data_IF_147991245390
#
_entry.id   IF_147991245390
#
_cell.length_a   1.000
_cell.length_b   1.000
_cell.length_c   1.000
_cell.angle_alpha   90.00
_cell.angle_beta   90.00
_cell.angle_gamma   90.00
#
_symmetry.space_group_name_H-M   'P 1'
#
loop_
_entity.id
_entity.type
_entity.pdbx_description
1 polymer ?
#
# COMPACT_ATOMS: atom_id res chain seq x y z
N UNK A 1 -13.38 -0.86 -13.80
CA UNK A 1 -12.58 0.41 -14.21
C UNK A 1 -10.68 0.87 -13.67
N UNK A 2 -9.73 0.34 -14.86
CA UNK A 2 -8.47 0.48 -14.02
C UNK A 2 -8.40 2.14 -14.00
N UNK A 3 -6.81 2.02 -12.62
CA UNK A 3 -6.71 3.15 -12.35
C UNK A 3 -4.87 3.35 -12.44
N UNK A 4 -4.32 4.21 -12.41
CA UNK A 4 -3.07 4.14 -11.94
C UNK A 4 -2.72 3.80 -10.74
N UNK A 5 -1.96 3.05 -10.28
CA UNK A 5 -2.12 2.70 -8.37
C UNK A 5 -1.67 3.52 -7.62
N UNK A 6 -0.73 4.32 -8.19
CA UNK A 6 -0.39 5.01 -7.19
C UNK A 6 0.84 4.18 -5.70
N UNK A 7 0.97 5.02 -4.39
CA UNK A 7 1.23 4.01 -3.26
C UNK A 7 0.45 2.61 -3.19
N UNK A 8 -0.80 2.80 -3.48
CA UNK A 8 -1.32 1.86 -3.07
C UNK A 8 -0.88 0.20 -3.62
N UNK A 9 -0.04 0.37 -4.46
CA UNK A 9 1.13 -1.07 -4.81
C UNK A 9 1.61 -1.35 -3.80
N UNK A 10 2.15 -0.53 -2.77
CA UNK A 10 2.96 -1.44 -1.80
C UNK A 10 2.01 -2.35 -0.40
N UNK A 11 0.83 -2.31 -0.87
CA UNK A 11 0.13 -3.13 0.00
C UNK A 11 0.51 -4.62 -1.01
N UNK A 12 0.35 -5.35 -1.44
CA UNK A 12 1.25 -6.11 -2.14
C UNK A 12 2.29 -6.73 -2.07
N UNK A 13 2.75 -5.64 -2.14
CA UNK A 13 4.53 -5.48 -2.41
C UNK A 13 4.69 -6.38 -0.87
N UNK A 14 4.06 -5.96 0.62
CA UNK A 14 4.03 -6.15 1.79
C UNK A 14 3.53 -7.54 2.07
N UNK A 15 2.61 -7.84 1.39
CA UNK A 15 1.85 -8.80 1.42
C UNK A 15 2.83 -10.52 0.82
N UNK A 16 3.65 -9.76 -0.73
CA UNK A 16 4.68 -10.62 -0.73
C UNK A 16 6.28 -10.75 0.28
N UNK A 17 6.85 -9.67 0.78
CA UNK A 17 7.36 -9.94 1.95
C UNK A 17 7.14 -11.44 2.66
N UNK A 18 5.83 -10.77 3.06
CA UNK A 18 5.70 -11.52 4.62
C UNK A 18 5.13 -13.24 3.83
N UNK A 19 5.20 -13.23 2.48
CA UNK A 19 5.01 -14.43 1.77
C UNK A 19 6.90 -15.57 1.54
N UNK A 20 7.35 -14.37 1.46
CA UNK A 20 8.54 -14.92 1.20
C UNK A 20 9.29 -14.92 3.24
N UNK A 21 8.93 -14.27 3.60
CA UNK A 21 9.38 -14.71 4.90
C UNK A 21 8.77 -15.85 5.68
N UNK A 22 7.53 -16.03 5.30
CA UNK A 22 6.80 -17.48 6.04
C UNK A 22 7.65 -18.87 5.21
N UNK A 23 8.02 -18.94 3.89
CA UNK A 23 8.68 -19.64 3.11
C UNK A 23 10.25 -19.46 3.38
N UNK A 24 10.72 -18.78 4.21
CA UNK A 24 11.90 -19.01 4.49
C UNK A 24 13.06 -18.69 3.44
N UNK A 25 12.55 -17.59 2.14
CA UNK A 25 13.71 -16.99 1.43
C UNK A 25 14.27 -15.79 1.92
N UNK A 26 13.77 -15.01 2.55
CA UNK A 26 13.87 -13.95 3.66
C UNK A 26 13.87 -14.32 5.25
N UNK A 27 14.26 -13.25 5.84
CA UNK A 27 14.03 -13.15 7.22
C UNK A 27 13.89 -11.66 7.26
N UNK A 28 12.61 -11.46 7.84
CA UNK A 28 12.51 -9.48 7.87
C UNK A 28 13.17 -8.67 9.20
N UNK A 29 14.33 -9.61 9.83
CA UNK A 29 15.48 -8.85 10.48
C UNK A 29 16.40 -8.99 9.58
N UNK A 30 16.81 -9.65 8.71
CA UNK A 30 18.09 -9.68 7.96
C UNK A 30 18.75 -8.30 7.11
N UNK A 31 19.67 -7.64 7.59
CA UNK A 31 20.18 -6.56 6.83
C UNK A 31 20.01 -6.57 5.60
N UNK A 32 20.10 -5.53 4.82
CA UNK A 32 19.41 -5.40 3.36
C UNK A 32 20.54 -3.79 2.92
N UNK A 33 21.53 -4.08 2.15
CA UNK A 33 22.11 -2.51 1.96
C UNK A 33 21.24 -1.78 1.13
N UNK A 34 21.45 -0.30 1.61
CA UNK A 34 20.49 1.01 1.48
C UNK A 34 21.28 1.45 0.31
N UNK A 35 20.63 1.72 -1.22
CA UNK A 35 20.83 1.79 -2.04
C UNK A 35 20.10 3.18 -2.48
N UNK A 36 20.49 3.32 -3.91
CA UNK A 36 19.69 4.75 -4.80
C UNK A 36 19.59 4.36 -5.84
N UNK A 37 20.42 3.16 -6.18
CA UNK A 37 20.29 2.84 -8.20
C UNK A 37 19.80 1.66 -8.51
N UNK A 38 19.02 1.57 -9.47
CA UNK A 38 17.90 0.79 -9.54
C UNK A 38 17.59 0.46 -11.21
N UNK A 39 17.53 -0.38 -11.94
CA UNK A 39 17.41 -0.49 -13.09
C UNK A 39 16.13 -0.58 -14.03
N UNK A 40 16.03 0.73 -14.66
CA UNK A 40 14.63 0.73 -15.51
C UNK A 40 14.12 -0.62 -15.76
N UNK A 41 12.78 -1.26 -15.70
CA UNK A 41 12.56 -2.14 -16.90
C UNK A 41 12.07 -1.91 -18.30
N UNK A 42 12.27 -0.66 -18.80
CA UNK A 42 12.11 -0.11 -19.90
C UNK A 42 13.65 -0.65 -20.98
N UNK A 43 14.15 -0.22 -20.79
CA UNK A 43 16.43 -0.29 -21.01
C UNK A 43 17.17 -1.06 -20.28
N UNK A 44 16.94 -1.14 -18.98
CA UNK A 44 18.18 -1.20 -18.39
C UNK A 44 19.25 -0.06 -17.72
N UNK A 45 18.53 1.39 -18.41
CA UNK A 45 19.66 2.23 -17.20
C UNK A 45 19.25 2.47 -16.38
N UNK A 46 20.07 2.56 -15.88
CA UNK A 46 19.90 3.26 -13.98
C UNK A 46 19.23 4.88 -13.85
N UNK A 47 18.21 4.46 -12.80
CA UNK A 47 17.30 5.66 -12.24
C UNK A 47 17.51 5.86 -11.05
N UNK A 48 17.56 6.70 -10.06
CA UNK A 48 17.46 7.38 -8.35
C UNK A 48 16.11 8.26 -8.04
N UNK A 49 15.97 8.26 -7.27
CA UNK A 49 14.85 8.67 -6.71
C UNK A 49 15.53 9.73 -5.64
N UNK A 50 14.56 10.95 -6.16
CA UNK A 50 15.04 12.10 -5.61
C UNK A 50 14.53 12.19 -4.34
N UNK A 51 15.39 12.56 -2.95
CA UNK A 51 14.78 12.78 -1.44
C UNK A 51 14.05 13.85 -1.62
N UNK A 52 13.94 14.74 -2.95
CA UNK A 52 12.26 15.55 -2.31
C UNK A 52 11.13 15.29 -3.00
N UNK A 53 11.33 13.99 -4.00
CA UNK A 53 9.82 13.69 -4.41
C UNK A 53 9.47 12.63 -3.44
N UNK A 54 10.19 12.23 -2.30
CA UNK A 54 9.81 11.15 -1.17
C UNK A 54 9.35 11.99 0.04
N UNK A 55 8.56 11.62 0.73
CA UNK A 55 7.75 11.67 1.95
C UNK A 55 8.71 11.64 3.32
N UNK A 56 9.43 10.12 2.82
CA UNK A 56 10.51 10.25 3.92
C UNK A 56 11.56 9.76 3.63
N UNK A 57 12.64 10.86 4.38
CA UNK A 57 14.22 11.06 4.21
C UNK A 57 15.03 10.79 5.04
N UNK A 58 14.71 9.88 6.02
CA UNK A 58 15.77 9.24 7.01
C UNK A 58 16.81 8.17 6.74
N UNK A 59 16.11 7.74 5.46
CA UNK A 59 16.77 6.20 5.15
C UNK A 59 17.70 6.95 3.79
N UNK A 60 17.52 7.80 3.46
CA UNK A 60 18.99 8.64 2.39
C UNK A 60 19.77 8.63 3.22
N UNK A 61 19.52 9.38 4.58
CA UNK A 61 21.60 9.51 5.40
C UNK A 61 21.90 7.83 5.61
N UNK A 62 21.36 6.70 5.20
CA UNK A 62 21.95 5.43 5.39
C UNK A 62 22.38 4.96 4.36
N UNK A 63 22.10 5.13 3.31
CA UNK A 63 22.73 5.40 1.62
C UNK A 63 24.92 4.60 2.33
N UNK A 64 24.50 3.99 1.65
CA UNK A 64 26.19 3.00 1.76
C UNK A 64 25.74 1.98 3.00
N UNK A 65 25.49 1.57 3.52
CA UNK A 65 25.45 1.18 4.88
C UNK A 65 23.62 -0.02 4.77
N UNK A 66 23.35 -0.56 5.82
CA UNK A 66 22.08 -1.35 5.62
C UNK A 66 21.02 -1.07 6.62
N UNK A 67 19.71 -1.72 6.36
CA UNK A 67 18.46 -1.73 6.95
C UNK A 67 18.13 -2.60 6.83
N UNK A 68 16.69 -3.57 8.22
CA UNK A 68 16.58 -4.39 7.69
C UNK A 68 15.53 -4.53 7.49
N UNK A 69 14.62 -5.80 6.55
CA UNK A 69 13.47 -5.90 5.65
C UNK A 69 12.57 -5.62 6.30
N UNK A 70 12.49 -5.60 7.94
CA UNK A 70 11.23 -5.09 8.62
C UNK A 70 10.82 -3.68 8.49
N UNK A 71 12.11 -2.85 8.79
CA UNK A 71 12.29 -1.31 8.88
C UNK A 71 11.71 -0.65 7.72
N UNK A 72 12.80 -1.27 6.52
CA UNK A 72 11.98 -0.88 5.34
C UNK A 72 10.96 -0.94 4.76
N UNK A 73 10.11 -2.41 5.34
CA UNK A 73 8.72 -2.44 4.75
C UNK A 73 8.09 -1.68 5.70
N UNK A 74 8.35 -1.25 7.21
CA UNK A 74 7.39 -0.13 7.52
C UNK A 74 7.70 1.32 6.72
N UNK A 75 8.61 2.02 6.64
CA UNK A 75 8.47 2.83 5.81
C UNK A 75 8.01 3.01 4.29
N UNK A 76 8.29 2.24 3.62
CA UNK A 76 7.20 1.80 2.87
C UNK A 76 5.79 1.81 3.02
N UNK A 77 5.26 1.63 3.86
CA UNK A 77 3.75 1.75 4.47
C UNK A 77 3.32 2.66 4.97
N UNK A 78 4.13 2.56 5.88
CA UNK A 78 3.63 4.15 7.13
C UNK A 78 3.98 5.35 7.11
N UNK A 79 5.35 5.85 5.66
CA UNK A 79 5.35 7.12 5.36
C UNK A 79 5.62 6.96 3.90
N UNK A 80 5.51 5.69 3.16
CA UNK A 80 5.15 5.92 1.59
C UNK A 80 6.08 5.95 1.12
N UNK A 81 7.43 5.41 2.10
CA UNK A 81 9.13 5.78 1.13
C UNK A 81 9.18 5.45 0.17
N UNK A 82 9.52 5.95 -1.01
CA UNK A 82 9.64 5.24 -2.08
C UNK A 82 11.18 4.65 -2.64
N UNK A 83 12.16 5.10 -1.83
CA UNK A 83 12.98 4.56 -1.69
C UNK A 83 13.48 3.17 -0.85
N UNK A 84 12.47 2.75 -0.06
CA UNK A 84 12.43 1.72 0.66
C UNK A 84 11.43 0.61 0.01
N UNK A 85 10.58 1.46 -1.02
CA UNK A 85 9.75 0.44 -2.06
C UNK A 85 10.72 -0.25 -2.96
N UNK A 86 11.10 0.82 -3.25
CA UNK A 86 12.34 0.29 -4.99
C UNK A 86 13.58 -0.78 -3.97
N UNK A 87 13.99 -0.64 -2.90
CA UNK A 87 14.62 -1.75 -2.12
C UNK A 87 14.12 -2.80 -2.24
N UNK A 88 12.75 -3.34 -1.38
CA UNK A 88 11.91 -3.95 -1.37
C UNK A 88 11.39 -5.04 -2.62
N UNK A 89 11.15 -4.16 -3.47
CA UNK A 89 10.57 -4.52 -4.97
C UNK A 89 11.76 -5.50 -5.96
N UNK A 90 12.74 -4.58 -5.55
CA UNK A 90 13.85 -5.53 -6.45
C UNK A 90 14.24 -6.69 -5.66
N UNK A 91 14.54 -6.92 -4.45
CA UNK A 91 14.46 -7.97 -3.64
C UNK A 91 13.65 -8.96 -3.64
N UNK A 92 12.09 -9.35 -3.18
CA UNK A 92 11.09 -9.91 -3.51
C UNK A 92 10.58 -10.02 -5.06
N UNK A 93 11.17 -8.63 -5.98
CA UNK A 93 10.47 -9.14 -7.91
C UNK A 93 8.97 -8.67 -7.54
N UNK A 94 8.94 -7.87 -8.78
CA UNK A 94 7.77 -7.51 -9.59
C UNK A 94 6.53 -8.83 -9.77
N UNK A 95 7.68 -9.41 -10.43
CA UNK A 95 6.99 -11.34 -10.73
C UNK A 95 6.01 -11.64 -9.50
N UNK A 96 7.17 -12.13 -8.76
CA UNK A 96 6.39 -12.91 -7.58
C UNK A 96 5.06 -11.91 -6.43
N UNK A 97 5.17 -10.46 -6.52
CA UNK A 97 3.99 -10.09 -6.56
C UNK A 97 3.31 -10.31 -7.23
N UNK A 98 2.64 -10.12 -8.90
CA UNK A 98 2.36 -10.24 -9.78
C UNK A 98 1.48 -11.73 -9.40
N UNK A 99 2.24 -12.68 -9.25
CA UNK A 99 1.89 -14.09 -8.59
C UNK A 99 0.85 -14.12 -7.35
N UNK A 100 1.46 -13.49 -6.51
CA UNK A 100 0.74 -13.71 -5.15
C UNK A 100 -0.51 -13.07 -5.54
N UNK A 101 -0.67 -11.65 -6.37
CA UNK A 101 -1.99 -10.93 -6.53
C UNK A 101 -3.23 -11.95 -7.03
N UNK A 102 -2.25 -12.77 -8.42
CA UNK A 102 -3.16 -13.68 -9.08
C UNK A 102 -3.70 -14.63 -8.35
N UNK A 103 -2.87 -15.36 -7.59
CA UNK A 103 -3.05 -16.59 -6.79
C UNK A 103 -4.22 -16.08 -5.62
N UNK A 104 -4.36 -14.69 -5.03
CA UNK A 104 -5.43 -14.29 -4.12
C UNK A 104 -6.82 -14.05 -4.81
N UNK A 105 -6.65 -13.98 -6.43
CA UNK A 105 -7.86 -13.88 -7.02
C UNK A 105 -7.77 -11.92 -7.52
N UNK A 106 -6.70 -11.56 -7.26
CA UNK A 106 -6.50 -9.93 -7.49
C UNK A 106 -5.67 -9.39 -8.91
N UNK A 107 -6.64 -10.25 -9.95
CA UNK A 107 -6.04 -10.32 -11.23
C UNK A 107 -5.76 -9.50 -12.58
N UNK A 108 -6.57 -8.10 -12.20
CA UNK A 108 -6.30 -6.83 -12.67
C UNK A 108 -5.28 -5.96 -12.10
N UNK A 109 -4.81 -5.53 -11.13
CA UNK A 109 -4.14 -5.32 -10.67
C UNK A 109 -2.57 -5.51 -11.30
N UNK A 110 -1.80 -4.31 -11.60
CA UNK A 110 -0.45 -4.43 -12.02
C UNK A 110 1.07 -3.71 -10.99
N UNK A 111 1.47 -4.71 -10.77
CA UNK A 111 2.86 -4.12 -10.12
C UNK A 111 3.78 -4.50 -11.02
N UNK A 112 4.61 -3.70 -12.25
CA UNK A 112 5.59 -4.09 -13.25
C UNK A 112 7.16 -3.41 -12.62
N UNK A 113 6.97 -2.66 -11.85
CA UNK A 113 7.93 -1.81 -11.63
C UNK A 113 8.15 -0.94 -10.40
N UNK A 114 9.23 -0.30 -9.72
CA UNK A 114 9.32 0.10 -8.82
C UNK A 114 9.34 1.80 -9.02
N UNK A 115 9.25 2.35 -7.80
CA UNK A 115 8.47 3.76 -8.28
C UNK A 115 9.75 5.15 -8.97
N UNK A 116 9.22 6.27 -9.35
CA UNK A 116 10.32 7.36 -10.33
C UNK A 116 11.15 6.55 -11.25
N UNK A 117 10.67 5.35 -11.99
CA UNK A 117 11.12 4.57 -12.99
C UNK A 117 10.32 5.51 -13.99
N UNK A 118 10.75 6.79 -14.22
CA UNK A 118 10.44 7.95 -15.47
C UNK A 118 10.32 6.81 -16.83
N UNK A 119 11.01 6.29 -17.02
CA UNK A 119 11.19 5.43 -18.75
C UNK A 119 10.26 4.84 -18.57
N UNK A 120 9.68 4.27 -17.92
CA UNK A 120 9.38 3.01 -17.99
C UNK A 120 7.40 3.29 -17.82
N UNK A 121 7.60 4.37 -17.18
CA UNK A 121 5.97 5.30 -17.03
C UNK A 121 5.69 5.81 -18.25
N UNK A 122 6.87 6.06 -18.76
CA UNK A 122 6.53 7.31 -20.34
C UNK A 122 5.83 6.10 -21.44
N UNK A 123 7.03 5.13 -21.66
CA UNK A 123 6.63 3.84 -22.19
C UNK A 123 5.26 3.13 -21.83
N UNK A 124 4.81 3.81 -20.76
CA UNK A 124 3.17 2.86 -20.47
C UNK A 124 3.03 1.62 -19.87
N UNK A 125 4.29 1.06 -19.02
CA UNK A 125 4.93 0.30 -18.38
C UNK A 125 4.30 0.65 -17.31
N UNK A 126 3.50 0.59 -16.78
CA UNK A 126 2.48 0.90 -15.61
C UNK A 126 1.75 0.09 -14.36
N UNK A 127 1.89 0.78 -12.93
CA UNK A 127 1.56 0.00 -12.19
C UNK A 127 0.01 0.10 -12.06
N UNK A 128 -0.80 -0.61 -12.17
CA UNK A 128 -2.86 -0.12 -12.07
C UNK A 128 -2.98 -0.78 -11.12
N UNK A 129 -3.97 -0.37 -10.83
CA UNK A 129 -5.36 -0.48 -10.09
C UNK A 129 -6.45 -0.75 -9.87
N UNK A 130 -7.35 -1.93 -8.97
CA UNK A 130 -9.02 -1.67 -9.67
C UNK A 130 -9.36 -1.55 -8.15
N UNK A 131 -10.15 -1.13 -8.06
CA UNK A 131 -11.00 -0.80 -6.17
C UNK A 131 -11.13 -2.67 -5.81
N UNK A 132 -11.57 -3.06 -6.78
CA UNK A 132 -11.72 -4.47 -6.09
C UNK A 132 -10.66 -5.34 -6.58
N UNK A 133 -9.15 -5.43 -6.62
CA UNK A 133 -8.36 -5.85 -6.56
C UNK A 133 -7.60 -5.51 -5.13
N UNK A 134 -7.72 -4.45 -4.52
CA UNK A 134 -7.34 -4.25 -3.39
C UNK A 134 -8.39 -4.66 -2.61
N UNK A 135 -9.72 -4.41 -2.63
CA UNK A 135 -10.71 -5.06 -1.58
C UNK A 135 -10.10 -5.97 -1.31
N UNK A 136 -9.75 -7.27 -2.28
CA UNK A 136 -9.76 -8.42 -2.39
C UNK A 136 -8.30 -8.51 -1.23
N UNK A 137 -7.06 -8.23 -1.69
CA UNK A 137 -6.10 -8.11 -0.90
C UNK A 137 -6.19 -7.92 0.78
N UNK A 138 -6.83 -6.73 0.65
CA UNK A 138 -7.31 -5.98 2.10
C UNK A 138 -8.28 -6.60 2.68
N UNK A 139 -9.00 -7.57 2.12
CA UNK A 139 -9.94 -8.32 2.52
C UNK A 139 -9.34 -9.72 3.16
N UNK A 140 -8.08 -10.16 2.38
CA UNK A 140 -7.54 -11.50 2.77
C UNK A 140 -6.47 -11.04 3.94
N UNK A 141 -6.10 -10.24 4.29
CA UNK A 141 -5.34 -9.39 5.27
C UNK A 141 -6.79 -9.66 6.63
N UNK A 142 -7.90 -8.93 6.35
CA UNK A 142 -8.93 -8.31 7.27
C UNK A 142 -9.55 -10.14 8.06
N UNK A 143 -9.63 -10.66 7.40
CA UNK A 143 -9.98 -12.43 7.26
C UNK A 143 -8.81 -13.37 7.73
N UNK A 144 -7.29 -12.63 8.19
CA UNK A 144 -6.18 -13.33 8.96
C UNK A 144 -5.87 -14.48 7.42
N UNK A 145 -6.20 -14.45 6.02
CA UNK A 145 -6.05 -15.51 5.40
C UNK A 145 -5.27 -15.14 4.00
N UNK A 146 -4.64 -14.31 4.00
CA UNK A 146 -3.35 -13.40 2.55
C UNK A 146 -2.17 -14.01 2.99
N UNK A 147 -1.43 -14.51 4.18
CA UNK A 147 -0.48 -15.41 4.01
C UNK A 147 -0.21 -16.25 5.13
N UNK A 148 -1.05 -16.48 6.55
CA UNK A 148 -1.07 -16.81 7.47
C UNK A 148 -1.97 -15.90 8.59
N UNK A 149 -3.01 -16.30 9.99
CA UNK A 149 -3.13 -15.55 10.25
C UNK A 149 -1.84 -14.29 10.90
N UNK A 150 -0.21 -15.07 11.66
CA UNK A 150 0.26 -14.10 11.99
C UNK A 150 0.60 -13.33 11.61
N UNK A 151 0.88 -13.41 10.19
CA UNK A 151 1.44 -12.62 8.70
C UNK A 151 0.47 -11.36 9.23
N UNK A 152 -0.68 -12.46 8.89
CA UNK A 152 -2.05 -10.90 8.73
C UNK A 152 -2.58 -9.73 9.59
N UNK A 153 -2.09 -9.78 10.78
CA UNK A 153 -1.90 -9.31 12.04
C UNK A 153 -0.66 -8.14 11.78
N UNK A 154 0.54 -9.06 11.83
CA UNK A 154 1.52 -8.24 11.80
C UNK A 154 1.51 -7.27 10.39
N UNK A 155 0.78 -7.55 9.31
CA UNK A 155 0.16 -6.76 7.84
C UNK A 155 -0.56 -5.46 8.90
N UNK A 156 -1.54 -6.07 9.32
CA UNK A 156 -2.99 -5.07 9.99
C UNK A 156 -1.84 -3.92 10.78
N UNK A 157 -0.89 -4.31 11.77
CA UNK A 157 -0.28 -3.32 12.61
C UNK A 157 0.47 -2.48 11.89
N UNK A 158 1.34 -2.45 10.79
CA UNK A 158 2.09 -1.76 9.83
C UNK A 158 0.95 -1.03 9.54
N UNK A 159 -0.06 -1.34 8.72
CA UNK A 159 -1.29 -0.68 7.94
C UNK A 159 -1.85 0.44 8.70
N UNK A 160 -2.25 -0.14 10.35
CA UNK A 160 -2.52 0.88 11.17
C UNK A 160 -1.37 1.83 11.70
N UNK A 161 -0.09 1.85 11.39
CA UNK A 161 0.77 2.80 11.68
C UNK A 161 0.87 4.06 10.67
N UNK A 162 0.40 3.94 9.57
CA UNK A 162 -0.24 4.88 8.69
C UNK A 162 0.03 6.09 9.28
N UNK A 163 0.86 7.09 8.86
CA UNK A 163 0.76 8.77 8.93
C UNK A 163 -0.06 9.88 8.19
N UNK A 164 -0.05 9.32 6.85
CA UNK A 164 -1.16 10.09 6.31
C UNK A 164 -2.25 9.84 6.46
N UNK A 165 -3.19 10.46 7.02
CA UNK A 165 -4.68 10.63 8.17
C UNK A 165 -6.01 10.94 7.61
N UNK A 166 -5.55 11.91 6.33
CA UNK A 166 -6.96 13.00 5.57
C UNK A 166 -7.83 12.59 4.96
N UNK A 167 -8.18 10.95 4.59
CA UNK A 167 -8.46 10.49 3.81
C UNK A 167 -9.50 9.51 4.56
N UNK A 168 -9.70 8.33 4.17
CA UNK A 168 -10.57 7.22 5.08
C UNK A 168 -10.72 7.84 6.55
N UNK A 169 -9.65 7.67 7.48
CA UNK A 169 -9.43 7.98 9.00
C UNK A 169 -10.34 9.37 8.79
N UNK A 170 -10.29 10.15 8.46
CA UNK A 170 -10.43 11.38 8.83
C UNK A 170 -12.19 11.07 8.63
N UNK A 171 -13.24 11.09 7.56
CA UNK A 171 -14.08 10.73 7.87
C UNK A 171 -15.14 9.91 8.74
N UNK A 172 -14.30 8.87 9.68
CA UNK A 172 -15.01 8.52 10.48
C UNK A 172 -14.78 8.87 12.45
N UNK A 173 -15.30 8.24 13.01
CA UNK A 173 -15.57 8.95 14.43
C UNK A 173 -13.73 8.90 15.35
N UNK A 174 -13.28 9.83 15.56
CA UNK A 174 -12.02 9.62 16.13
C UNK A 174 -11.77 8.81 16.98
N UNK A 175 -10.54 8.10 17.20
CA UNK A 175 -9.84 6.93 17.73
C UNK A 175 -10.38 5.74 17.21
N UNK A 176 -11.10 5.73 15.77
CA UNK A 176 -11.69 4.73 14.96
C UNK A 176 -10.50 4.27 14.29
N UNK A 177 -9.85 2.75 14.63
CA UNK A 177 -9.19 2.05 14.24
C UNK A 177 -9.21 1.66 12.55
N UNK A 178 -8.12 2.36 11.93
CA UNK A 178 -8.29 2.12 10.65
C UNK A 178 -6.68 1.65 9.88
N UNK A 179 -6.45 0.60 9.66
CA UNK A 179 -5.61 -0.04 8.64
C UNK A 179 -5.37 0.15 6.94
N UNK A 180 -4.37 1.01 6.94
CA UNK A 180 -4.53 1.68 5.26
C UNK A 180 -3.58 1.89 4.54
N UNK A 181 -3.82 2.15 3.23
CA UNK A 181 -2.51 3.13 2.67
C UNK A 181 -3.42 3.76 1.41
N UNK A 182 -2.58 4.96 1.67
CA UNK A 182 -3.09 6.09 0.42
C UNK A 182 -2.05 6.19 -0.59
N UNK A 183 -2.54 6.82 -1.70
CA UNK A 183 -1.33 6.92 -2.93
C UNK A 183 -1.76 7.77 -3.72
N UNK A 184 -0.83 8.92 -3.94
CA UNK A 184 -1.66 10.23 -4.48
C UNK A 184 -0.09 10.08 -6.07
N UNK A 185 -0.29 10.58 -6.65
CA UNK A 185 0.41 10.92 -8.34
C UNK A 185 -0.54 11.98 -8.85
N UNK A 186 0.01 12.81 -9.33
CA UNK A 186 -0.12 13.86 -10.13
C UNK A 186 -1.93 14.06 -10.65
N UNK A 187 -3.05 14.63 -9.92
CA UNK A 187 -4.52 14.26 -10.23
C UNK A 187 -4.98 12.86 -9.85
N UNK A 188 -4.40 12.28 -9.23
CA UNK A 188 -4.81 11.11 -9.02
C UNK A 188 -4.59 10.83 -7.00
N UNK A 189 -5.56 10.07 -6.42
CA UNK A 189 -5.40 10.83 -4.86
C UNK A 189 -6.59 8.93 -4.27
N UNK A 190 -5.67 8.10 -4.00
CA UNK A 190 -6.09 6.75 -3.46
C UNK A 190 -6.31 6.71 -2.36
N UNK A 191 -7.23 6.20 -1.46
CA UNK A 191 -6.86 5.16 0.00
C UNK A 191 -7.71 4.08 -0.04
N UNK A 192 -7.32 3.48 0.76
CA UNK A 192 -7.89 1.80 0.45
C UNK A 192 -7.76 1.20 2.09
N UNK A 193 -8.47 0.99 3.09
CA UNK A 193 -8.29 0.43 4.21
C UNK A 193 -9.42 -0.73 4.94
N UNK A 194 -9.03 -1.07 6.15
CA UNK A 194 -9.56 -1.88 6.83
C UNK A 194 -10.05 -0.55 7.91
N UNK A 195 -11.67 -0.95 8.26
CA UNK A 195 -12.29 0.09 9.44
C UNK A 195 -12.56 -1.01 10.18
N UNK A 196 -11.97 -0.93 11.63
CA UNK A 196 -12.69 -1.75 12.82
C UNK A 196 -13.39 -0.96 13.70
N UNK A 197 -14.68 -1.60 14.01
CA UNK A 197 -15.88 -0.92 14.18
C UNK A 197 -15.56 -1.37 16.10
N UNK A 198 -16.35 -0.34 16.52
CA UNK A 198 -16.18 -0.72 18.15
C UNK A 198 -17.29 -1.17 18.60
N UNK A 199 -16.83 -2.09 19.53
CA UNK A 199 -17.45 -3.62 20.34
C UNK A 199 -17.25 -4.93 19.55
N UNK A 200 -18.08 -5.85 19.85
CA UNK A 200 -18.13 -7.00 18.42
C UNK A 200 -18.83 -7.18 17.36
N UNK A 201 -18.45 -5.51 16.59
CA UNK A 201 -19.08 -5.55 15.25
C UNK A 201 -18.26 -5.92 14.42
N UNK A 202 -18.00 -6.49 12.75
CA UNK A 202 -17.35 -6.85 11.83
C UNK A 202 -16.72 -5.58 11.36
N UNK A 203 -15.36 -5.85 11.34
CA UNK A 203 -14.89 -4.98 10.45
C UNK A 203 -15.26 -4.73 8.89
N UNK A 204 -15.08 -3.50 8.30
CA UNK A 204 -15.29 -3.41 6.74
C UNK A 204 -14.05 -2.94 6.07
N UNK A 205 -14.38 -3.13 4.75
CA UNK A 205 -12.83 -2.93 3.64
C UNK A 205 -13.56 -1.89 2.81
N UNK A 206 -12.64 -0.59 2.99
CA UNK A 206 -13.43 0.26 1.46
C UNK A 206 -12.19 0.81 1.02
N UNK A 207 -12.37 1.15 -0.35
CA UNK A 207 -11.29 1.36 -1.01
C UNK A 207 -11.85 2.28 -1.89
N UNK A 208 -11.30 3.78 -1.61
CA UNK A 208 -11.65 4.61 -3.06
C UNK A 208 -10.49 5.25 -3.51
N UNK A 209 -10.85 5.30 -5.01
CA UNK A 209 -9.88 5.67 -5.75
C UNK A 209 -10.60 6.58 -6.82
N UNK A 210 -9.66 8.27 -6.53
CA UNK A 210 -10.12 9.51 -7.32
C UNK A 210 -9.18 9.33 -8.33
N UNK A 211 -9.50 10.11 -9.25
CA UNK A 211 -8.84 10.44 -10.48
C UNK A 211 -9.65 12.15 -10.90
N UNK A 212 -8.85 12.67 -10.94
CA UNK A 212 -9.36 14.03 -11.99
C UNK A 212 -9.16 15.18 -11.24
N UNK A 213 -9.10 15.66 -9.85
CA UNK A 213 -9.20 16.32 -9.02
C UNK A 213 -7.49 16.93 -8.71
N UNK A 214 -6.99 18.14 -9.12
CA UNK A 214 -5.63 18.98 -9.24
C UNK A 214 -5.84 19.13 -7.65
N UNK A 215 -6.64 19.85 -6.75
CA UNK A 215 -6.35 19.68 -5.58
C UNK A 215 -6.49 18.54 -4.90
N UNK A 216 -5.46 18.52 -3.84
CA UNK A 216 -5.11 17.11 -3.15
C UNK A 216 -6.28 17.18 -1.79
N UNK A 217 -6.45 18.48 -1.41
CA UNK A 217 -7.08 18.89 -0.26
C UNK A 217 -8.74 18.62 -0.31
N UNK A 218 -9.16 18.75 -1.96
CA UNK A 218 -10.45 18.39 -2.48
C UNK A 218 -10.74 16.94 -2.29
N UNK A 219 -9.62 16.14 -2.56
CA UNK A 219 -9.67 15.11 -2.60
C UNK A 219 -9.77 14.22 -1.44
N UNK A 220 -8.82 14.66 -0.70
CA UNK A 220 -9.26 13.90 0.78
C UNK A 220 -10.52 14.06 1.62
N UNK A 221 -10.90 15.23 0.96
CA UNK A 221 -12.22 15.63 1.80
C UNK A 221 -13.06 15.09 0.92
N UNK A 222 -13.52 14.81 -0.13
CA UNK A 222 -14.30 13.70 -0.85
C UNK A 222 -13.97 12.36 -0.46
N UNK A 223 -12.64 11.68 -0.21
CA UNK A 223 -12.59 10.07 0.30
C UNK A 223 -12.50 10.07 1.75
N UNK A 224 -12.92 11.54 2.32
CA UNK A 224 -13.47 11.51 3.81
C UNK A 224 -15.04 11.81 4.07
N UNK A 225 -15.72 12.13 3.12
CA UNK A 225 -17.12 12.76 2.92
C UNK A 225 -18.02 10.94 2.55
N UNK A 226 -17.18 10.37 1.44
CA UNK A 226 -17.74 8.57 0.82
C UNK A 226 -17.35 7.87 2.21
N UNK A 227 -15.78 7.86 2.62
CA UNK A 227 -15.76 7.03 4.05
C UNK A 227 -17.03 7.33 5.31
N UNK A 228 -17.22 8.46 5.61
CA UNK A 228 -18.47 9.07 6.28
C UNK A 228 -19.52 8.24 6.84
N UNK A 229 -20.46 8.98 5.07
CA UNK A 229 -21.42 8.09 4.59
C UNK A 229 -21.37 6.52 4.61
N UNK A 230 -20.65 5.66 4.13
CA UNK A 230 -20.38 4.12 4.30
C UNK A 230 -19.99 3.71 5.63
N UNK A 231 -19.44 4.50 6.76
CA UNK A 231 -19.27 3.95 8.21
C UNK A 231 -20.98 4.23 8.63
N UNK A 232 -21.30 5.51 8.82
CA UNK A 232 -22.61 5.58 8.91
C UNK A 232 -23.71 4.19 8.66
N UNK A 233 -23.95 3.87 6.99
CA UNK A 233 -24.75 3.01 6.96
C UNK A 233 -23.83 1.61 7.19
N UNK A 234 -22.88 1.42 7.65
CA UNK A 234 -22.67 0.15 8.29
C UNK A 234 -22.90 -0.41 9.42
N UNK A 235 -22.96 1.06 10.55
CA UNK A 235 -23.31 1.34 11.98
C UNK A 235 -24.80 0.75 11.89
N UNK A 236 -25.21 1.26 11.02
CA UNK A 236 -26.93 1.40 10.91
C UNK A 236 -27.14 -0.12 10.37
N UNK A 237 -26.77 -0.68 9.56
CA UNK A 237 -27.43 -2.12 9.02
C UNK A 237 -26.97 -3.31 9.95
N UNK A 238 -25.38 -3.00 10.63
CA UNK A 238 -25.34 -4.30 11.44
C UNK A 238 -25.99 -3.94 12.82
N UNK A 239 -26.58 -3.04 13.35
CA UNK A 239 -27.81 -2.88 14.43
C UNK A 239 -28.90 -3.18 13.78
N UNK A 240 -29.23 -3.23 12.85
CA UNK A 240 -30.77 -4.08 12.41
C UNK A 240 -30.99 -5.63 12.50
N UNK A 241 -29.09 -6.30 12.54
CA UNK A 241 -28.98 -7.85 12.25
C UNK A 241 -29.04 -8.22 13.39
N UNK A 242 -29.16 -7.60 14.78
CA UNK A 242 -28.94 -8.11 15.78
C UNK A 242 -30.35 -7.74 17.13
#
# INVERSE_FOLDING_TARGET
ASFHAASTMKVPVMMEVYRQAREGRLKLDEPVPVKNEFKSIADGSVFSVSPTDDSEQTLYKKIGGTETVRELLRLMITESSNLATNIIIERVTAARVMDLMHSSGARDMKVLRGVEDGKAFERGLNNTTTARDLLILLRAIAEGSAVSRKASREMTDVLLAQKFNEGIPAGVPAGTRVAHKTGSITKINHDAGIVFLPGRRKPYVLVVLVRGLAEEERAHKLIADISRLVYENVIKTQSRER
#
